data_IF_659003718590
#
_entry.id   IF_659003718590
#
_cell.length_a   1.000
_cell.length_b   1.000
_cell.length_c   1.000
_cell.angle_alpha   90.00
_cell.angle_beta   90.00
_cell.angle_gamma   90.00
#
_symmetry.space_group_name_H-M   'P 1'
#
loop_
_entity.id
_entity.type
_entity.pdbx_description
1 polymer ?
#
# COMPACT_ATOMS: atom_id res chain seq x y z
N UNK A 1 6.18 17.41 0.35
CA UNK A 1 6.29 16.79 -1.10
C UNK A 1 4.39 16.32 -0.96
N UNK A 2 3.40 16.11 -1.96
CA UNK A 2 2.53 16.02 -2.72
C UNK A 2 2.80 14.17 -2.89
N UNK A 3 1.52 13.51 -2.80
CA UNK A 3 1.27 12.08 -3.40
C UNK A 3 0.86 12.41 -4.71
N UNK A 4 2.06 11.52 -6.08
CA UNK A 4 1.84 11.89 -6.76
C UNK A 4 0.73 11.24 -7.53
N UNK A 5 -0.22 10.45 -7.08
CA UNK A 5 -1.83 10.10 -6.99
C UNK A 5 -2.66 10.73 -6.50
N UNK A 6 -3.76 10.73 -6.56
CA UNK A 6 -4.95 11.17 -5.69
C UNK A 6 -5.38 10.00 -4.79
N UNK A 7 -5.89 10.07 -3.77
CA UNK A 7 -6.39 8.77 -2.87
C UNK A 7 -7.28 8.04 -3.46
N UNK A 8 -8.68 8.95 -4.05
CA UNK A 8 -9.79 8.37 -4.43
C UNK A 8 -9.47 7.76 -6.15
N UNK A 9 -8.57 7.67 -6.67
CA UNK A 9 -7.96 7.18 -8.27
C UNK A 9 -7.29 6.00 -8.21
N UNK A 10 -8.08 4.87 -7.17
CA UNK A 10 -7.62 3.75 -7.15
C UNK A 10 -8.15 2.88 -8.26
N UNK A 11 -9.33 3.16 -9.36
CA UNK A 11 -9.85 2.53 -10.54
C UNK A 11 -9.20 2.45 -11.19
N UNK A 12 -7.76 3.52 -11.96
CA UNK A 12 -6.97 3.25 -12.49
C UNK A 12 -5.30 3.23 -12.33
N UNK A 13 -4.92 2.08 -13.06
CA UNK A 13 -5.20 1.32 -14.22
C UNK A 13 -5.99 0.24 -13.52
N UNK A 14 -7.22 -0.48 -14.42
CA UNK A 14 -7.89 -1.48 -13.50
C UNK A 14 -7.25 -2.98 -13.03
N UNK A 15 -6.07 -2.96 -13.65
CA UNK A 15 -5.34 -4.54 -13.76
C UNK A 15 -5.20 -4.67 -11.70
N UNK A 16 -4.44 -3.42 -11.62
CA UNK A 16 -4.03 -3.16 -10.14
C UNK A 16 -5.14 -2.80 -8.83
N UNK A 17 -6.22 -2.21 -9.59
CA UNK A 17 -7.33 -2.35 -8.68
C UNK A 17 -7.80 -3.67 -8.53
N UNK A 18 -7.87 -4.46 -9.64
CA UNK A 18 -8.69 -5.88 -9.36
C UNK A 18 -7.54 -6.49 -8.07
N UNK A 19 -6.32 -6.20 -8.51
CA UNK A 19 -5.71 -7.22 -7.19
C UNK A 19 -5.67 -6.79 -6.08
N UNK A 20 -5.54 -5.48 -5.65
CA UNK A 20 -6.16 -4.41 -4.67
C UNK A 20 -7.30 -4.68 -4.03
N UNK A 21 -8.42 -5.51 -4.79
CA UNK A 21 -10.04 -5.49 -4.13
C UNK A 21 -9.58 -7.19 -3.81
N UNK A 22 -9.62 -8.06 -5.14
CA UNK A 22 -9.44 -9.41 -4.63
C UNK A 22 -8.09 -10.16 -3.91
N UNK A 23 -7.47 -10.06 -3.64
CA UNK A 23 -5.91 -9.87 -3.33
C UNK A 23 -4.88 -9.07 -2.67
N UNK A 24 -5.78 -8.28 -2.07
CA UNK A 24 -5.17 -6.97 -0.98
C UNK A 24 -3.92 -7.33 -0.31
N UNK A 25 -3.81 -8.59 0.10
CA UNK A 25 -2.16 -9.05 0.35
C UNK A 25 -1.34 -9.38 -0.44
N UNK A 26 -1.42 -9.97 -1.76
CA UNK A 26 -0.51 -9.77 -2.56
C UNK A 26 -0.17 -8.71 -2.91
N UNK A 27 -1.10 -7.39 -3.16
CA UNK A 27 -0.39 -6.28 -3.11
C UNK A 27 0.56 -5.36 -2.44
N UNK A 28 -0.10 -6.08 -0.94
CA UNK A 28 0.62 -5.48 0.33
C UNK A 28 2.16 -5.86 0.20
N UNK A 29 2.31 -7.38 -0.19
CA UNK A 29 3.55 -7.80 -0.45
C UNK A 29 4.44 -7.32 -1.06
N UNK A 30 4.09 -6.92 -2.55
CA UNK A 30 4.19 -6.33 -3.67
C UNK A 30 5.09 -5.24 -3.33
N UNK A 31 4.38 -4.18 -2.52
CA UNK A 31 4.54 -3.22 -2.22
C UNK A 31 5.70 -3.05 -1.03
N UNK A 32 5.40 -4.11 0.16
CA UNK A 32 6.60 -4.32 1.08
C UNK A 32 8.12 -4.46 -0.06
N UNK A 33 7.93 -5.13 -0.98
CA UNK A 33 9.39 -5.90 -1.72
C UNK A 33 9.53 -4.52 -2.55
N UNK A 34 9.21 -4.00 -3.27
CA UNK A 34 9.23 -2.66 -4.10
C UNK A 34 10.08 -1.15 -3.08
N UNK A 35 9.49 -1.20 -2.10
CA UNK A 35 9.70 -0.49 -0.64
C UNK A 35 11.07 -0.66 -0.17
N UNK A 36 11.77 -2.34 -0.19
CA UNK A 36 13.08 -2.47 -0.02
C UNK A 36 13.73 -2.26 -1.01
N UNK A 37 13.69 -2.76 -2.30
CA UNK A 37 14.08 -2.44 -3.46
C UNK A 37 13.66 -2.27 -4.79
N UNK A 38 13.81 -0.70 -5.04
CA UNK A 38 12.90 -0.16 -6.61
C UNK A 38 13.22 -1.18 -7.65
N UNK A 39 14.72 -1.35 -7.51
CA UNK A 39 15.18 -2.24 -8.87
C UNK A 39 14.48 -3.37 -9.55
N UNK A 40 13.97 -4.15 -8.39
CA UNK A 40 12.93 -5.47 -8.60
C UNK A 40 11.61 -5.06 -9.42
N UNK A 41 12.00 -5.88 -10.57
CA UNK A 41 10.40 -5.61 -11.90
C UNK A 41 9.76 -6.91 -11.37
N UNK A 42 10.28 -8.37 -10.63
CA UNK A 42 9.80 -9.48 -10.77
C UNK A 42 9.64 -9.87 -9.23
N UNK A 43 8.89 -9.11 -8.36
CA UNK A 43 8.92 -9.31 -7.29
C UNK A 43 7.96 -10.29 -6.91
N UNK A 44 7.85 -11.58 -6.12
CA UNK A 44 7.12 -12.12 -5.29
C UNK A 44 6.16 -11.64 -4.68
N UNK A 45 5.05 -11.75 -4.95
CA UNK A 45 3.56 -11.30 -4.32
C UNK A 45 3.52 -12.23 -3.15
N UNK A 46 4.18 -13.08 -3.21
CA UNK A 46 4.11 -13.97 -1.61
C UNK A 46 4.76 -14.27 -0.84
N UNK A 47 5.58 -13.01 -0.36
CA UNK A 47 6.44 -12.69 0.74
C UNK A 47 5.97 -12.60 2.37
N UNK A 48 6.94 -12.20 3.39
CA UNK A 48 6.48 -12.28 4.53
C UNK A 48 5.65 -10.96 4.97
N UNK A 49 5.66 -9.77 4.05
CA UNK A 49 4.76 -8.72 4.08
C UNK A 49 3.14 -8.84 3.65
N UNK A 50 2.71 -9.95 2.46
CA UNK A 50 1.73 -10.56 2.31
C UNK A 50 0.78 -11.76 3.29
N UNK A 51 1.98 -12.43 3.99
CA UNK A 51 1.44 -13.43 5.47
C UNK A 51 0.88 -12.44 6.73
N UNK A 52 1.90 -11.59 7.00
CA UNK A 52 1.62 -10.69 7.87
C UNK A 52 0.50 -9.70 8.01
N UNK A 53 0.27 -9.25 6.43
CA UNK A 53 -1.21 -8.74 6.04
C UNK A 53 -2.43 -9.72 6.08
N UNK A 54 -2.32 -11.07 5.68
CA UNK A 54 -3.06 -11.60 5.47
C UNK A 54 -3.81 -12.12 7.37
N UNK A 55 -2.95 -12.52 7.64
CA UNK A 55 -3.09 -12.62 8.94
C UNK A 55 -3.83 -11.78 9.85
N UNK A 56 -3.00 -10.37 9.73
CA UNK A 56 -3.68 -9.47 10.53
C UNK A 56 -4.98 -8.80 10.09
N UNK A 57 -5.15 -9.04 8.75
CA UNK A 57 -6.74 -8.88 8.07
C UNK A 57 -7.43 -9.72 8.42
N UNK A 58 -7.26 -11.21 8.95
CA UNK A 58 -7.96 -12.08 9.18
C UNK A 58 -8.41 -12.07 10.83
N UNK A 59 -7.99 -11.06 11.49
CA UNK A 59 -8.33 -10.64 13.11
C UNK A 59 -8.47 -9.45 13.38
N UNK A 60 -8.97 -8.41 11.20
CA UNK A 60 -9.62 -7.14 11.99
C UNK A 60 -8.61 -6.42 11.59
N UNK A 61 -7.09 -6.54 11.90
CA UNK A 61 -6.05 -5.40 12.02
C UNK A 61 -5.61 -5.21 10.73
N UNK A 62 -6.31 -5.08 9.77
CA UNK A 62 -6.17 -4.60 8.61
C UNK A 62 -5.19 -3.62 8.37
N UNK A 63 -6.04 -2.66 9.25
CA UNK A 63 -5.58 -0.58 8.72
C UNK A 63 -4.13 -0.65 9.57
N UNK A 64 -3.62 -1.51 11.05
CA UNK A 64 -2.01 -1.20 11.48
C UNK A 64 -1.24 -1.43 9.91
N UNK A 65 -0.78 -2.56 9.17
CA UNK A 65 0.42 -2.42 8.42
C UNK A 65 0.13 -1.79 7.06
N UNK A 66 -1.13 -1.42 6.90
CA UNK A 66 -1.65 0.04 5.72
C UNK A 66 -1.11 1.10 6.62
N UNK A 67 -1.44 1.66 7.83
CA UNK A 67 -1.00 2.81 8.22
C UNK A 67 0.54 2.70 8.44
N UNK A 68 0.88 1.70 9.01
CA UNK A 68 2.51 1.58 9.22
C UNK A 68 3.32 1.70 7.73
N UNK A 69 2.79 0.98 6.67
CA UNK A 69 3.77 1.56 5.36
C UNK A 69 3.14 2.66 4.87
N UNK A 70 2.14 3.14 4.90
CA UNK A 70 2.28 4.36 4.16
C UNK A 70 2.83 5.40 5.20
N UNK A 71 2.77 5.49 6.30
CA UNK A 71 3.84 6.20 6.98
C UNK A 71 5.08 6.02 6.36
N UNK A 72 6.03 4.78 6.18
CA UNK A 72 7.49 4.54 5.85
C UNK A 72 7.84 5.42 4.45
N UNK A 73 6.62 5.06 3.37
CA UNK A 73 6.49 5.80 1.84
C UNK A 73 6.58 7.37 2.59
N UNK A 74 6.20 7.57 3.35
CA UNK A 74 5.87 9.10 3.72
C UNK A 74 7.24 9.81 3.81
N UNK A 75 7.55 9.01 4.57
CA UNK A 75 9.04 9.24 5.30
C UNK A 75 10.26 8.83 4.22
N UNK A 76 10.75 8.13 3.36
CA UNK A 76 10.69 7.64 2.29
C UNK A 76 10.71 8.61 1.34
N UNK A 77 9.88 9.60 1.03
CA UNK A 77 9.61 10.36 0.08
C UNK A 77 9.55 12.05 0.50
N UNK A 78 9.49 11.78 1.68
CA UNK A 78 9.46 13.44 2.15
C UNK A 78 7.68 13.92 2.39
N UNK A 79 6.97 12.98 2.08
CA UNK A 79 5.88 13.12 1.70
C UNK A 79 4.75 13.89 3.41
N UNK A 80 3.97 15.24 3.06
CA UNK A 80 2.96 15.78 4.13
C UNK A 80 2.18 14.85 4.27
N UNK A 81 1.67 15.40 5.76
CA UNK A 81 0.68 14.11 6.80
C UNK A 81 0.74 13.90 8.00
N UNK A 82 -0.24 13.29 8.87
CA UNK A 82 0.14 12.64 10.15
C UNK A 82 -0.22 11.11 10.14
N UNK A 83 0.30 10.29 11.26
CA UNK A 83 0.13 8.91 11.36
C UNK A 83 -1.81 9.05 11.72
N UNK A 84 -2.20 9.97 12.13
CA UNK A 84 -3.78 10.32 12.57
C UNK A 84 -4.83 9.66 10.97
N UNK A 85 -4.09 11.09 10.07
CA UNK A 85 -4.71 10.96 8.87
C UNK A 85 -4.49 9.46 7.87
N UNK A 86 -3.34 9.21 8.38
CA UNK A 86 -2.92 7.54 7.65
C UNK A 86 -3.82 6.44 8.28
N UNK A 87 -3.56 6.60 9.74
CA UNK A 87 -4.73 5.54 10.02
C UNK A 87 -6.43 5.94 9.72
N UNK A 88 -6.72 6.88 9.65
CA UNK A 88 -8.01 7.30 8.75
C UNK A 88 -8.39 6.73 7.25
N UNK A 89 -7.10 6.84 6.73
CA UNK A 89 -7.02 6.27 5.03
C UNK A 89 -7.53 5.52 5.08
N UNK A 90 -6.65 4.60 5.65
CA UNK A 90 -6.09 2.96 6.17
C UNK A 90 -7.29 2.10 6.50
N UNK A 91 -8.32 2.69 7.19
CA UNK A 91 -9.32 2.35 8.01
C UNK A 91 -10.79 2.64 6.81
N UNK A 92 -11.02 3.97 6.24
CA UNK A 92 -11.85 4.21 5.98
C UNK A 92 -11.77 3.45 4.22
N UNK A 93 -10.63 3.83 3.20
CA UNK A 93 -10.79 2.57 1.79
C UNK A 93 -9.21 1.68 1.86
N UNK A 94 -8.84 0.74 2.59
CA UNK A 94 -7.93 -0.25 2.61
C UNK A 94 -7.49 0.07 1.07
N UNK A 95 -8.29 -0.70 0.28
CA UNK A 95 -7.84 -0.78 -1.44
C UNK A 95 -7.45 0.76 -1.94
N UNK A 96 -8.15 1.84 -1.41
CA UNK A 96 -7.46 2.98 -2.24
C UNK A 96 -6.37 3.07 -1.74
N UNK A 97 -6.02 2.57 -0.34
CA UNK A 97 -4.86 2.86 0.30
C UNK A 97 -3.65 2.67 -0.11
N UNK A 98 -3.54 0.99 -0.25
CA UNK A 98 -2.90 0.02 -1.47
C UNK A 98 -2.52 0.61 -2.28
N UNK A 99 -3.97 1.17 -3.34
CA UNK A 99 -3.35 1.45 -4.89
C UNK A 99 -2.46 2.90 -4.73
N UNK A 100 -2.76 3.73 -3.93
CA UNK A 100 -1.92 5.22 -3.67
C UNK A 100 -0.46 4.37 -3.30
N UNK A 101 -0.04 3.88 -2.92
CA UNK A 101 0.99 2.94 -2.09
C UNK A 101 1.67 2.71 -3.46
N UNK A 102 1.28 1.89 -3.78
CA UNK A 102 1.46 1.05 -5.20
C UNK A 102 2.07 2.25 -6.51
N UNK A 103 1.03 3.66 -6.94
CA UNK A 103 1.39 4.05 -8.18
C UNK A 103 2.62 4.81 -7.18
N UNK A 104 2.63 5.17 -5.91
CA UNK A 104 3.88 6.16 -5.36
C UNK A 104 5.36 5.39 -6.17
N UNK A 105 5.26 4.65 -5.91
CA UNK A 105 6.48 3.29 -6.01
C UNK A 105 6.62 3.35 -7.40
N UNK A 106 5.77 2.65 -7.83
CA UNK A 106 5.75 2.77 -9.80
C UNK A 106 6.12 4.48 -9.99
N UNK A 107 5.72 5.55 -9.31
CA UNK A 107 6.29 6.90 -10.35
C UNK A 107 7.40 7.34 -9.64
N UNK A 108 8.22 6.66 -8.57
CA UNK A 108 9.48 7.27 -8.29
C UNK A 108 10.88 6.21 -8.74
#
# INVERSE_FOLDING_TARGET
QEWSSGFWDCCSPCGTCFLGCCCPCCLHGRTSSRLEDPTLKDDSMMNGGCCLYFLLSYCGFHFIPLMMKRGQIREKFGLEGSGCGDCMRACCCPCCTLMQHEKELESR
#
